data_IF_854771462123
#
_entry.id   IF_854771462123
#
_cell.length_a   1.000
_cell.length_b   1.000
_cell.length_c   1.000
_cell.angle_alpha   90.00
_cell.angle_beta   90.00
_cell.angle_gamma   90.00
#
_symmetry.space_group_name_H-M   'P 1'
#
loop_
_entity.id
_entity.type
_entity.pdbx_description
1 polymer ?
#
# COMPACT_ATOMS: atom_id res chain seq x y z
N UNK A 1 -48.67 -40.67 28.45
CA UNK A 1 -47.03 -40.17 27.93
C UNK A 1 -46.84 -39.63 26.53
N UNK A 2 -47.98 -39.05 25.96
CA UNK A 2 -48.01 -38.43 24.58
C UNK A 2 -47.97 -36.90 24.71
N UNK A 3 -48.02 -36.51 25.79
CA UNK A 3 -47.99 -34.72 26.40
C UNK A 3 -46.17 -34.45 26.93
N UNK A 4 -45.37 -35.28 27.36
CA UNK A 4 -44.07 -34.97 27.09
C UNK A 4 -42.83 -34.66 25.98
N UNK A 5 -43.50 -35.79 25.59
CA UNK A 5 -42.61 -35.81 23.32
C UNK A 5 -43.09 -34.93 22.76
N UNK A 6 -44.59 -33.87 23.06
CA UNK A 6 -44.73 -33.07 22.05
C UNK A 6 -44.23 -32.00 23.04
N UNK A 7 -43.62 -31.67 24.32
CA UNK A 7 -42.93 -30.52 24.77
C UNK A 7 -41.05 -30.07 24.46
N UNK A 8 -40.71 -31.65 24.33
CA UNK A 8 -39.62 -31.76 23.33
C UNK A 8 -39.42 -31.36 22.20
N UNK A 9 -40.64 -31.22 21.02
CA UNK A 9 -40.73 -31.20 20.23
C UNK A 9 -41.22 -29.98 19.84
N UNK A 10 -41.70 -29.36 20.90
CA UNK A 10 -41.98 -27.50 21.12
C UNK A 10 -40.79 -27.19 21.11
N UNK A 11 -39.91 -27.85 22.04
CA UNK A 11 -38.67 -26.92 22.41
C UNK A 11 -36.75 -27.11 21.49
N UNK A 12 -37.45 -27.69 21.02
CA UNK A 12 -36.56 -28.02 19.52
C UNK A 12 -36.58 -27.02 18.53
N UNK A 13 -37.67 -26.21 18.58
CA UNK A 13 -38.32 -25.61 17.26
C UNK A 13 -38.02 -23.85 17.73
N UNK A 14 -37.02 -23.74 18.89
CA UNK A 14 -36.81 -22.31 19.12
C UNK A 14 -35.46 -21.83 19.42
N UNK A 15 -34.87 -22.59 18.68
CA UNK A 15 -33.36 -22.33 18.09
C UNK A 15 -33.26 -22.02 16.53
N UNK A 16 -34.28 -20.94 15.99
CA UNK A 16 -33.84 -20.17 15.20
C UNK A 16 -32.40 -19.39 15.84
N UNK A 17 -31.87 -19.27 15.80
CA UNK A 17 -30.37 -18.51 15.18
C UNK A 17 -31.06 -17.82 14.90
N UNK A 18 -31.23 -16.19 15.04
CA UNK A 18 -31.31 -15.22 14.88
C UNK A 18 -30.01 -14.88 14.26
N UNK A 19 -29.25 -15.77 13.41
CA UNK A 19 -28.36 -14.74 12.38
C UNK A 19 -28.56 -13.31 11.92
N UNK A 20 -28.63 -12.46 12.74
CA UNK A 20 -28.54 -11.22 12.66
C UNK A 20 -27.00 -11.22 12.00
N UNK A 21 -27.09 -11.28 10.59
CA UNK A 21 -25.96 -10.53 9.89
C UNK A 21 -26.29 -9.50 9.96
N UNK A 22 -26.03 -8.53 10.14
CA UNK A 22 -25.94 -6.55 10.26
C UNK A 22 -25.20 -6.53 9.18
N UNK A 23 -25.53 -6.92 7.77
CA UNK A 23 -25.66 -5.88 6.77
C UNK A 23 -26.56 -5.10 6.48
N UNK A 24 -26.25 -4.27 6.80
CA UNK A 24 -26.85 -2.70 7.01
C UNK A 24 -26.57 -2.36 5.11
N UNK A 25 -27.30 -2.43 4.56
CA UNK A 25 -27.00 -2.44 2.97
C UNK A 25 -26.16 -0.89 3.33
N UNK A 26 -26.55 0.42 3.57
CA UNK A 26 -26.25 1.07 4.06
C UNK A 26 -24.60 1.63 5.26
N UNK A 27 -23.61 0.63 4.31
CA UNK A 27 -22.36 1.67 5.10
C UNK A 27 -22.07 2.91 4.31
N UNK A 28 -22.34 3.64 5.19
CA UNK A 28 -22.54 5.18 5.11
C UNK A 28 -21.06 5.73 4.97
N UNK A 29 -20.02 5.08 5.69
CA UNK A 29 -19.01 5.44 5.53
C UNK A 29 -17.65 5.15 4.84
N UNK A 30 -17.21 6.61 4.56
CA UNK A 30 -15.90 6.30 3.87
C UNK A 30 -14.85 5.26 3.75
N UNK A 31 -14.71 4.56 2.80
CA UNK A 31 -13.61 3.17 2.35
C UNK A 31 -12.56 3.91 1.60
N UNK A 32 -11.47 3.03 2.48
CA UNK A 32 -10.29 3.42 2.35
C UNK A 32 -9.68 2.29 1.25
N UNK A 33 -8.90 2.42 0.56
CA UNK A 33 -8.02 1.10 -0.38
C UNK A 33 -6.83 1.65 -0.70
N UNK A 34 -5.69 1.30 -0.20
CA UNK A 34 -4.59 1.02 -0.63
C UNK A 34 -4.36 0.56 -1.88
N UNK A 35 -3.64 1.66 -3.25
CA UNK A 35 -3.29 0.74 -4.17
C UNK A 35 -2.37 0.07 -4.42
N UNK A 36 -1.15 -0.56 -5.40
CA UNK A 36 -0.02 -0.68 -5.68
C UNK A 36 1.03 0.61 -6.01
N UNK A 37 1.67 1.01 -5.57
CA UNK A 37 3.02 1.36 -5.60
C UNK A 37 3.04 1.89 -7.39
N UNK A 38 3.72 3.04 -8.02
CA UNK A 38 4.25 3.47 -9.35
C UNK A 38 4.92 4.04 -9.09
N UNK A 39 5.69 4.20 -10.50
CA UNK A 39 6.89 4.74 -10.48
C UNK A 39 7.99 4.60 -9.94
N UNK A 40 8.55 3.34 -9.53
CA UNK A 40 9.08 2.75 -8.61
C UNK A 40 10.53 2.66 -9.19
N UNK A 41 11.62 3.77 -8.72
CA UNK A 41 13.44 3.51 -9.18
C UNK A 41 13.72 2.86 -8.08
N UNK A 42 14.89 3.02 -8.18
CA UNK A 42 16.25 3.12 -6.93
C UNK A 42 15.69 3.56 -5.96
N UNK A 43 15.25 5.32 -6.06
CA UNK A 43 15.52 5.87 -4.59
C UNK A 43 14.24 6.29 -4.52
N UNK A 44 13.04 6.30 -5.58
CA UNK A 44 11.50 6.95 -5.83
C UNK A 44 10.94 6.19 -5.66
N UNK A 45 9.83 6.36 -5.20
CA UNK A 45 8.34 5.94 -5.41
C UNK A 45 7.24 6.38 -5.72
N UNK A 46 5.97 6.29 -6.12
CA UNK A 46 4.67 7.22 -5.92
C UNK A 46 3.49 6.02 -5.04
N UNK A 47 3.28 6.25 -4.18
CA UNK A 47 2.08 5.89 -3.30
C UNK A 47 1.21 6.16 -3.90
N UNK A 48 -0.15 5.06 -3.86
CA UNK A 48 -1.51 5.43 -4.52
C UNK A 48 -2.23 5.03 -3.82
N UNK A 49 -3.57 5.64 -3.59
CA UNK A 49 -5.11 5.03 -2.92
C UNK A 49 -6.19 5.85 -3.02
N UNK A 50 -6.91 5.02 -2.73
CA UNK A 50 -8.01 5.83 -2.90
C UNK A 50 -9.14 5.36 -1.88
N UNK A 51 -10.08 6.91 -1.59
CA UNK A 51 -10.93 7.23 -0.49
C UNK A 51 -12.56 7.13 -1.12
N UNK A 52 -13.52 6.54 -1.05
CA UNK A 52 -14.52 6.39 -1.50
C UNK A 52 -15.72 6.61 -0.78
N UNK A 53 -16.63 7.59 -1.16
CA UNK A 53 -17.12 8.17 0.11
C UNK A 53 -18.70 8.37 -0.85
N UNK A 54 -19.77 7.91 0.53
CA UNK A 54 -21.09 8.46 -0.75
C UNK A 54 -21.65 10.33 -0.64
N UNK A 55 -22.33 10.86 -1.13
CA UNK A 55 -22.46 12.16 -1.60
C UNK A 55 -23.14 12.52 -0.49
N UNK A 56 -22.40 13.70 -0.21
CA UNK A 56 -22.62 14.56 1.11
C UNK A 56 -22.30 14.19 2.36
N UNK A 57 -21.42 12.90 2.78
CA UNK A 57 -20.29 12.38 3.20
C UNK A 57 -19.27 13.35 3.12
N UNK A 58 -18.41 13.79 4.39
CA UNK A 58 -17.71 15.18 4.30
C UNK A 58 -16.18 14.15 3.84
N UNK A 59 -14.87 14.39 3.09
CA UNK A 59 -13.85 13.69 3.22
C UNK A 59 -13.27 13.77 4.29
N UNK A 60 -12.72 12.23 4.81
CA UNK A 60 -11.55 12.12 6.15
C UNK A 60 -10.38 12.76 5.90
N UNK A 61 -9.82 13.19 7.28
CA UNK A 61 -8.44 13.82 7.08
C UNK A 61 -7.80 12.07 6.64
N UNK A 62 -6.52 12.55 5.85
CA UNK A 62 -6.34 11.21 5.39
C UNK A 62 -4.84 11.56 5.30
N UNK A 63 -3.76 10.29 5.76
CA UNK A 63 -2.58 9.78 5.58
C UNK A 63 -2.07 8.66 5.10
N UNK A 64 -0.51 8.63 4.65
CA UNK A 64 -0.38 7.21 4.46
C UNK A 64 1.21 7.37 5.59
N UNK A 65 1.23 5.95 6.29
CA UNK A 65 1.77 5.61 7.21
C UNK A 65 2.94 4.81 6.06
N UNK A 66 4.19 4.71 5.76
CA UNK A 66 4.52 4.14 5.35
C UNK A 66 6.29 3.46 6.30
N UNK A 67 7.27 2.54 5.94
CA UNK A 67 8.31 2.05 6.58
C UNK A 67 8.75 1.02 5.79
N UNK A 68 10.04 0.56 6.30
CA UNK A 68 10.80 -0.59 4.91
C UNK A 68 10.82 -1.89 5.90
N UNK A 69 9.80 -1.63 7.48
CA UNK A 69 9.04 -2.89 7.85
C UNK A 69 7.79 -2.39 7.98
N UNK A 70 6.89 -3.46 8.23
CA UNK A 70 5.34 -3.71 8.58
C UNK A 70 5.14 -2.43 9.48
N UNK A 71 5.87 -2.30 10.75
CA UNK A 71 5.75 -1.05 11.85
C UNK A 71 4.88 -0.19 11.33
N UNK A 72 5.54 0.69 9.69
CA UNK A 72 5.25 1.68 9.16
C UNK A 72 5.11 3.10 10.18
N UNK A 73 6.66 3.32 10.42
CA UNK A 73 6.73 4.35 11.23
C UNK A 73 6.97 5.64 11.10
N UNK A 74 6.81 6.20 9.90
CA UNK A 74 6.79 7.11 9.25
C UNK A 74 5.56 7.63 8.72
N UNK A 75 4.93 8.90 8.87
CA UNK A 75 3.34 9.48 8.46
C UNK A 75 3.45 10.31 7.50
N UNK A 76 2.91 10.55 6.72
CA UNK A 76 2.77 11.97 5.39
C UNK A 76 1.53 12.13 5.52
N UNK A 77 0.70 13.29 5.96
CA UNK A 77 -0.51 13.48 5.69
C UNK A 77 -0.86 14.15 4.20
N UNK A 78 -1.92 13.58 3.51
CA UNK A 78 -2.51 13.52 1.95
C UNK A 78 -3.54 14.00 1.64
N UNK A 79 -3.72 14.78 0.99
CA UNK A 79 -4.87 15.24 0.50
C UNK A 79 -6.21 14.33 -1.12
N UNK A 80 -6.88 14.30 -1.04
CA UNK A 80 -7.75 13.47 -2.15
C UNK A 80 -8.31 14.22 -3.29
N UNK A 81 -8.02 13.93 -4.55
CA UNK A 81 -8.59 14.76 -5.63
C UNK A 81 -9.95 14.93 -5.50
N UNK A 82 -10.51 15.18 -6.55
CA UNK A 82 -12.39 15.40 -6.70
C UNK A 82 -13.20 14.20 -6.87
N UNK A 83 -11.97 13.13 -7.22
CA UNK A 83 -12.82 11.66 -7.52
C UNK A 83 -12.28 10.78 -6.47
N UNK A 84 -11.68 11.12 -5.41
CA UNK A 84 -11.10 10.40 -4.16
C UNK A 84 -9.68 9.57 -4.04
N UNK A 85 -8.93 10.03 -5.82
CA UNK A 85 -7.77 9.37 -5.41
C UNK A 85 -6.61 10.15 -4.91
N UNK A 86 -6.00 9.83 -4.57
CA UNK A 86 -5.03 9.98 -3.46
C UNK A 86 -3.63 9.76 -3.87
N UNK A 87 -2.96 10.29 -3.95
CA UNK A 87 -1.28 10.21 -4.45
C UNK A 87 -0.08 10.73 -3.75
N UNK A 88 0.83 10.23 -3.19
CA UNK A 88 2.39 11.12 -2.70
C UNK A 88 3.53 10.11 -3.21
N UNK A 89 4.58 11.53 -3.92
CA UNK A 89 5.98 10.54 -3.85
C UNK A 89 6.89 10.93 -2.81
N UNK A 90 7.30 9.52 -2.83
CA UNK A 90 8.55 9.56 -2.24
C UNK A 90 10.05 9.59 -2.53
N UNK A 91 11.03 10.26 -2.16
CA UNK A 91 12.19 10.00 -2.85
C UNK A 91 13.44 10.01 -1.55
N UNK A 92 14.44 9.91 -1.88
CA UNK A 92 15.42 9.19 -0.79
C UNK A 92 15.37 8.26 -0.26
N UNK A 93 14.22 7.32 -1.15
CA UNK A 93 14.75 5.50 -0.79
C UNK A 93 15.65 4.69 -0.92
N UNK A 94 16.30 3.82 -0.22
CA UNK A 94 17.15 2.97 0.48
C UNK A 94 17.33 2.02 -1.43
N UNK A 95 17.48 2.09 -1.94
CA UNK A 95 17.96 1.18 -3.52
C UNK A 95 18.30 -0.47 -3.32
N UNK A 96 17.56 -1.49 -3.65
CA UNK A 96 17.18 -2.89 -3.57
C UNK A 96 16.42 -3.14 -2.00
N UNK A 97 15.43 -2.16 -1.23
CA UNK A 97 14.96 -2.18 -0.32
C UNK A 97 13.36 -2.60 -0.34
N UNK A 98 12.53 -3.40 0.19
CA UNK A 98 11.22 -3.31 0.39
C UNK A 98 10.70 -2.49 1.13
N UNK A 99 9.57 -1.66 1.39
CA UNK A 99 9.24 -0.70 1.78
C UNK A 99 7.21 -1.23 1.91
N UNK A 100 6.78 -0.92 2.94
CA UNK A 100 5.42 -1.47 3.13
C UNK A 100 4.39 -0.13 3.50
N UNK A 101 3.83 0.42 3.05
CA UNK A 101 2.50 1.82 3.24
C UNK A 101 1.20 1.14 3.57
N UNK A 102 0.11 1.57 4.24
CA UNK A 102 -0.92 1.99 3.88
C UNK A 102 -1.37 3.22 4.30
N UNK A 103 -2.88 3.34 3.55
CA UNK A 103 -3.58 4.68 3.65
C UNK A 103 -4.40 4.61 4.79
N UNK A 104 -4.63 5.29 5.59
CA UNK A 104 -5.40 5.71 6.64
C UNK A 104 -6.24 6.71 6.60
N UNK A 105 -7.41 7.03 7.51
CA UNK A 105 -8.06 7.84 7.62
C UNK A 105 -8.65 8.30 8.88
N UNK A 106 -9.40 9.63 9.28
CA UNK A 106 -10.43 9.78 10.13
C UNK A 106 -10.97 11.05 9.83
N UNK A 107 -12.55 10.37 9.90
CA UNK A 107 -13.05 11.79 10.50
C UNK A 107 -13.25 12.65 12.20
N UNK A 108 -12.30 12.12 13.07
CA UNK A 108 -12.71 12.56 14.23
C UNK A 108 -13.36 11.23 15.06
N UNK A 109 -14.25 10.74 14.44
CA UNK A 109 -15.23 9.45 15.73
C UNK A 109 -14.53 8.39 14.86
N UNK A 110 -13.80 7.89 14.18
CA UNK A 110 -13.71 6.79 13.44
C UNK A 110 -12.47 6.70 12.63
N UNK A 111 -11.83 5.76 12.93
CA UNK A 111 -10.12 5.89 12.23
C UNK A 111 -10.53 4.19 10.88
N UNK A 112 -10.30 4.59 9.87
CA UNK A 112 -10.05 3.92 8.50
C UNK A 112 -8.88 3.75 8.13
N UNK A 113 -8.74 2.63 7.93
CA UNK A 113 -7.73 1.97 7.02
C UNK A 113 -7.99 1.17 5.92
N UNK A 114 -7.33 1.24 4.51
CA UNK A 114 -7.19 0.11 3.34
C UNK A 114 -5.91 -0.93 4.17
N UNK A 115 -6.01 -1.57 3.05
CA UNK A 115 -5.10 -2.75 2.88
C UNK A 115 -3.22 -2.54 3.33
N UNK A 116 -2.85 -2.68 3.62
CA UNK A 116 -1.34 -2.85 3.90
C UNK A 116 -0.82 -3.53 2.35
N UNK A 117 0.38 -2.50 2.03
CA UNK A 117 0.99 -2.98 0.34
C UNK A 117 2.37 -2.76 0.95
N UNK A 118 3.22 -3.32 0.19
CA UNK A 118 4.51 -3.27 -0.39
C UNK A 118 5.00 -3.25 -1.57
N UNK A 119 6.08 -2.55 -1.57
CA UNK A 119 6.64 -2.29 -2.67
C UNK A 119 8.48 -2.86 -2.65
N UNK A 120 8.81 -3.04 -3.61
CA UNK A 120 10.55 -2.99 -3.81
C UNK A 120 11.52 -1.61 -4.45
N UNK A 121 12.27 -1.37 -4.21
CA UNK A 121 13.07 -0.09 -4.93
C UNK A 121 13.63 -0.89 -5.81
N UNK A 122 14.21 -0.59 -6.84
CA UNK A 122 15.28 -1.36 -7.82
C UNK A 122 16.81 -1.15 -7.33
N UNK A 123 17.27 -2.15 -7.06
CA UNK A 123 18.93 -2.20 -6.54
C UNK A 123 19.80 -1.59 -7.52
N UNK A 124 20.63 -1.45 -6.86
CA UNK A 124 21.95 -0.76 -7.48
C UNK A 124 22.27 -1.75 -8.55
N UNK A 125 22.64 -1.02 -9.62
CA UNK A 125 23.20 -1.48 -10.40
C UNK A 125 24.62 -1.93 -10.63
N UNK A 126 25.45 -3.00 -10.86
CA UNK A 126 27.11 -2.87 -10.82
C UNK A 126 27.49 -2.29 -12.26
N UNK A 127 28.23 -1.34 -12.39
CA UNK A 127 29.07 -0.57 -13.26
C UNK A 127 29.83 -1.79 -14.38
N UNK A 128 29.47 -1.51 -15.20
CA UNK A 128 30.31 -2.45 -16.41
C UNK A 128 30.86 -1.81 -16.98
N UNK A 129 32.35 -2.31 -16.80
CA UNK A 129 33.51 -1.67 -17.71
C UNK A 129 33.42 -2.51 -18.96
N UNK A 130 33.48 -1.87 -20.16
CA UNK A 130 33.44 -2.03 -21.68
C UNK A 130 34.71 -2.66 -21.25
N UNK A 131 34.86 -2.97 -22.75
CA UNK A 131 36.43 -3.97 -23.42
C UNK A 131 37.45 -3.22 -23.50
N UNK A 132 38.91 -2.68 -22.86
CA UNK A 132 39.79 -1.89 -22.76
C UNK A 132 40.25 -1.85 -24.11
N UNK A 133 40.13 -0.93 -24.69
CA UNK A 133 41.10 -0.43 -26.21
C UNK A 133 42.40 0.12 -26.03
N UNK A 134 42.80 0.06 -26.62
CA UNK A 134 44.33 0.44 -26.66
C UNK A 134 44.29 1.75 -27.57
N UNK A 135 44.23 2.75 -26.97
CA UNK A 135 43.46 4.08 -27.75
C UNK A 135 45.51 5.00 -28.38
N UNK A 136 46.29 4.06 -27.55
CA UNK A 136 47.40 4.77 -28.84
C UNK A 136 48.86 4.18 -27.85
N UNK A 137 49.50 3.90 -28.88
CA UNK A 137 51.15 2.75 -28.50
C UNK A 137 52.26 3.83 -28.80
N UNK A 138 53.33 4.04 -27.67
CA UNK A 138 54.22 4.82 -28.26
C UNK A 138 55.34 4.04 -27.69
N UNK A 139 56.73 3.53 -28.20
CA UNK A 139 57.69 2.79 -27.39
C UNK A 139 57.82 2.84 -25.97
N UNK A 140 57.40 4.23 -25.10
CA UNK A 140 57.85 3.78 -23.95
C UNK A 140 56.33 3.95 -22.98
N UNK A 141 55.33 4.27 -23.72
CA UNK A 141 53.62 4.38 -23.31
C UNK A 141 52.90 3.88 -24.00
N UNK A 142 51.55 3.32 -22.71
CA UNK A 142 50.58 2.63 -23.27
C UNK A 142 49.09 3.41 -23.04
N UNK A 143 47.94 3.79 -23.79
CA UNK A 143 47.15 4.57 -23.50
C UNK A 143 45.78 3.37 -23.12
N UNK A 144 45.44 3.24 -22.34
CA UNK A 144 44.69 2.23 -21.99
C UNK A 144 42.97 3.07 -21.66
N UNK A 145 42.02 3.40 -22.55
CA UNK A 145 40.60 3.60 -22.63
C UNK A 145 39.35 2.18 -22.09
N UNK A 146 38.85 3.58 -21.21
CA UNK A 146 37.30 2.13 -20.75
C UNK A 146 36.24 2.97 -20.49
N UNK A 147 35.08 2.06 -20.66
CA UNK A 147 34.20 3.14 -20.67
C UNK A 147 33.35 2.41 -19.21
N UNK A 148 32.90 3.01 -18.29
CA UNK A 148 31.85 2.43 -17.46
C UNK A 148 30.15 2.48 -18.17
N UNK A 149 29.45 1.90 -17.56
CA UNK A 149 28.25 2.57 -17.69
C UNK A 149 27.47 1.81 -16.41
N UNK A 150 26.48 2.82 -16.10
CA UNK A 150 25.72 2.34 -14.61
C UNK A 150 24.02 1.61 -15.06
#
# INVERSE_FOLDING_TARGET
MINRLLYILLLMAVVTVCSCSSDSPYNFEPRLQTLPATDISRTEATLSGKCVKDKGVDMPSLWFSYGNDESMSERQEVLADADGNVSMHLSSLNAGTTYYYMLHGTNGSASLSGEMVSFATQPNQRPTVSKAEVLSSAPVSLIVGYSITD
#
